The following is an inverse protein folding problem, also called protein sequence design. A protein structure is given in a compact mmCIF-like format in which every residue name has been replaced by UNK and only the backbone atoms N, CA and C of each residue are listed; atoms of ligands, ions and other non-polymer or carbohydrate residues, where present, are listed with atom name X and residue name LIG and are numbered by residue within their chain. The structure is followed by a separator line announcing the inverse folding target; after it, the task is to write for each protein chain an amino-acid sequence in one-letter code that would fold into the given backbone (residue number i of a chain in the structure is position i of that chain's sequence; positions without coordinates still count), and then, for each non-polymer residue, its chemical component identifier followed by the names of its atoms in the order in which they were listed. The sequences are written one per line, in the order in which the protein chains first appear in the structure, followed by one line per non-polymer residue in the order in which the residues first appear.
data_IF_800694706799
#
_entry.id   IF_800694706799
#
_cell.length_a   1.000
_cell.length_b   1.000
_cell.length_c   1.000
_cell.angle_alpha   90.00
_cell.angle_beta   90.00
_cell.angle_gamma   90.00
#
_symmetry.space_group_name_H-M   'P 1'
#
loop_
_entity.id
_entity.type
_entity.pdbx_description
1 polymer ?
#
# COMPACT_ATOMS: atom_id res chain seq x y z
N UNK A 1 27.92 -16.01 1.85
CA UNK A 1 26.26 -16.17 2.30
C UNK A 1 26.42 -14.41 2.11
N UNK A 2 25.97 -13.89 1.38
CA UNK A 2 26.22 -12.05 1.53
C UNK A 2 24.61 -12.07 1.90
N UNK A 3 24.43 -11.39 3.45
CA UNK A 3 23.06 -10.36 3.47
C UNK A 3 23.56 -9.28 3.17
N UNK A 4 23.23 -9.08 1.87
CA UNK A 4 22.74 -7.59 1.40
C UNK A 4 21.74 -7.30 2.97
N UNK A 5 22.60 -5.80 3.02
CA UNK A 5 21.74 -5.11 3.95
C UNK A 5 21.10 -3.94 3.29
N UNK A 6 19.69 -3.85 3.99
CA UNK A 6 18.40 -3.37 2.92
C UNK A 6 19.01 -1.77 3.14
N UNK A 7 19.23 -1.17 2.21
CA UNK A 7 20.00 0.32 1.90
C UNK A 7 19.05 0.94 2.98
N UNK A 8 19.82 1.97 3.49
CA UNK A 8 19.30 3.10 4.63
C UNK A 8 18.53 4.26 4.11
N UNK A 9 18.53 4.30 2.69
CA UNK A 9 18.80 5.54 1.89
C UNK A 9 16.83 5.42 1.24
N UNK A 10 16.39 4.93 1.39
CA UNK A 10 14.47 5.68 0.68
C UNK A 10 13.37 5.55 2.01
N UNK A 11 13.08 6.43 2.51
CA UNK A 11 12.21 6.48 3.30
C UNK A 11 11.03 5.81 2.68
N UNK A 12 10.52 4.02 3.27
CA UNK A 12 9.48 3.18 2.49
C UNK A 12 8.25 3.68 2.16
N UNK A 13 7.91 4.63 2.78
CA UNK A 13 6.63 5.11 2.73
C UNK A 13 6.53 6.47 1.15
N UNK A 14 7.84 6.50 0.40
CA UNK A 14 7.81 6.97 -0.74
C UNK A 14 7.83 6.13 -1.87
N UNK A 15 7.33 4.60 -1.24
CA UNK A 15 7.47 3.36 -2.22
C UNK A 15 6.11 3.56 -3.39
N UNK A 16 6.51 3.73 -4.76
CA UNK A 16 5.02 3.69 -5.53
C UNK A 16 4.21 2.57 -5.42
N UNK A 17 3.10 2.62 -5.11
CA UNK A 17 1.87 1.68 -5.17
C UNK A 17 1.94 0.32 -5.90
N UNK A 18 2.78 0.56 -7.34
CA UNK A 18 2.72 -0.60 -7.99
C UNK A 18 3.74 -1.51 -7.36
N UNK A 19 4.34 -1.72 -6.59
CA UNK A 19 5.35 -2.19 -6.14
C UNK A 19 5.11 -2.87 -4.79
N UNK A 20 3.88 -2.67 -3.74
CA UNK A 20 2.84 -3.08 -3.23
C UNK A 20 2.64 -4.74 -4.03
N UNK A 21 2.88 -5.79 -3.24
CA UNK A 21 2.82 -7.01 -3.39
C UNK A 21 0.84 -7.08 -3.52
N UNK A 22 0.89 -7.37 -4.67
CA UNK A 22 -1.19 -7.77 -4.83
C UNK A 22 -1.43 -6.47 -5.57
N UNK A 23 -0.80 -5.40 -5.89
CA UNK A 23 -1.21 -4.28 -6.26
C UNK A 23 -1.11 -4.29 -7.63
N UNK A 24 0.40 -4.08 -8.07
CA UNK A 24 0.60 -4.44 -9.53
C UNK A 24 0.31 -3.15 -10.40
N UNK A 25 0.29 -3.10 -11.64
CA UNK A 25 0.01 -1.83 -12.26
C UNK A 25 -1.42 -1.27 -12.25
N UNK A 26 -1.97 -2.29 -12.74
CA UNK A 26 -3.30 -2.58 -12.84
C UNK A 26 -4.30 -1.51 -11.50
N UNK A 27 -3.97 -2.17 -10.44
CA UNK A 27 -4.76 -1.62 -8.99
C UNK A 27 -4.31 -0.47 -8.72
N UNK A 28 -2.72 0.37 -9.17
CA UNK A 28 -2.00 1.26 -8.78
C UNK A 28 -2.60 2.50 -9.85
N UNK A 29 -3.26 1.95 -10.82
CA UNK A 29 -3.67 3.19 -12.00
C UNK A 29 -5.24 3.45 -11.03
N UNK A 30 -6.12 2.81 -10.75
CA UNK A 30 -7.20 2.54 -10.16
C UNK A 30 -7.11 3.46 -8.66
N UNK A 31 -6.00 3.17 -8.11
CA UNK A 31 -5.86 3.82 -6.40
C UNK A 31 -4.86 5.52 -6.96
N UNK A 32 -4.74 6.12 -7.90
CA UNK A 32 -4.07 6.81 -8.65
C UNK A 32 -5.35 8.07 -8.42
N UNK A 33 -6.22 7.20 -8.91
CA UNK A 33 -7.61 7.56 -9.45
C UNK A 33 -8.51 9.01 -7.91
N UNK A 34 -8.02 8.05 -7.04
CA UNK A 34 -8.08 8.01 -5.52
C UNK A 34 -7.33 9.47 -4.98
N UNK A 35 -6.13 9.96 -5.89
CA UNK A 35 -5.01 10.55 -5.27
C UNK A 35 -3.88 9.68 -4.62
N UNK A 36 -4.37 8.48 -4.28
CA UNK A 36 -3.14 7.71 -3.77
C UNK A 36 -2.13 7.33 -4.55
N UNK A 37 -0.76 7.58 -4.78
CA UNK A 37 0.57 7.44 -5.62
C UNK A 37 1.24 6.43 -4.99
N UNK A 38 1.95 6.70 -3.18
CA UNK A 38 2.51 6.49 -2.54
C UNK A 38 2.37 5.07 -1.15
N UNK A 39 3.01 4.17 -0.86
CA UNK A 39 2.69 3.59 0.48
C UNK A 39 2.50 4.56 1.30
N UNK A 40 2.80 5.72 1.81
CA UNK A 40 2.67 6.00 2.92
C UNK A 40 0.70 6.96 2.77
N UNK A 41 0.37 7.17 1.59
CA UNK A 41 -0.80 7.77 1.22
C UNK A 41 -1.93 6.39 1.77
N UNK A 42 -1.61 5.06 1.18
CA UNK A 42 -1.87 4.19 1.13
C UNK A 42 -2.40 3.63 3.06
N UNK A 43 -0.87 3.88 3.82
CA UNK A 43 -1.35 3.64 5.25
C UNK A 43 -2.47 4.56 5.94
N UNK A 44 -2.32 6.16 5.17
CA UNK A 44 -3.12 7.21 5.99
C UNK A 44 -4.79 7.42 5.06
N UNK A 45 -5.01 6.00 4.25
CA UNK A 45 -6.31 6.24 3.65
C UNK A 45 -7.18 5.19 4.29
N UNK A 46 -7.57 5.38 5.29
CA UNK A 46 -8.26 4.30 6.59
C UNK A 46 -9.72 4.38 5.72
N UNK A 47 -10.26 3.37 6.07
CA UNK A 47 -11.76 2.94 5.96
C UNK A 47 -12.57 3.80 6.42
N UNK A 48 -13.52 4.05 5.39
CA UNK A 48 -14.85 5.02 5.65
C UNK A 48 -15.54 4.05 6.86
N UNK A 49 -15.62 3.28 6.83
CA UNK A 49 -16.78 2.52 7.93
C UNK A 49 -15.96 1.07 7.62
N UNK A 50 -16.66 0.42 8.54
CA UNK A 50 -16.27 -1.44 8.62
C UNK A 50 -17.15 -2.13 9.10
N UNK A 51 -17.71 -2.93 7.89
CA UNK A 51 -18.83 -3.95 8.23
C UNK A 51 -18.49 -4.94 8.60
N UNK A 52 -19.15 -5.59 9.99
CA UNK A 52 -18.63 -6.22 11.31
C UNK A 52 -19.54 -7.47 10.57
N UNK A 53 -18.89 -8.34 10.00
CA UNK A 53 -19.75 -9.86 9.62
C UNK A 53 -19.18 -11.06 10.86
N UNK A 54 -18.76 -11.01 11.79
CA UNK A 54 -18.44 -11.56 13.23
C UNK A 54 -20.04 -12.30 14.11
N UNK A 55 -21.35 -12.04 13.37
CA UNK A 55 -22.16 -12.34 14.05
C UNK A 55 -22.70 -12.60 12.45
N UNK A 56 -22.72 -13.53 11.79
CA UNK A 56 -23.51 -13.79 10.59
C UNK A 56 -24.60 -15.24 10.58
N UNK A 57 -26.07 -15.30 11.33
CA UNK A 57 -26.55 -16.56 11.14
C UNK A 57 -27.10 -17.20 10.14
#
# INVERSE_FOLDING_TARGET
MSRSEPAESEPPLETPLQFVKGAGPRRAELLQKLDLRTVGDLLWFLPRDYLDLSDIR
#
